data_IF_446350971773
#
_entry.id   IF_446350971773
#
_cell.length_a   1.000
_cell.length_b   1.000
_cell.length_c   1.000
_cell.angle_alpha   90.00
_cell.angle_beta   90.00
_cell.angle_gamma   90.00
#
_symmetry.space_group_name_H-M   'P 1'
#
loop_
_entity.id
_entity.type
_entity.pdbx_description
1 polymer ?
#
# COMPACT_ATOMS: atom_id res chain seq x y z
N UNK A 1 32.94 4.12 -21.71
CA UNK A 1 33.33 2.93 -20.94
C UNK A 1 32.33 2.19 -21.67
N UNK A 2 32.33 0.70 -22.00
CA UNK A 2 31.77 0.11 -22.16
C UNK A 2 30.92 -0.59 -20.89
N UNK A 3 29.50 -0.17 -21.08
CA UNK A 3 28.53 -0.64 -20.03
C UNK A 3 28.51 -1.90 -20.39
N UNK A 4 28.90 -2.36 -19.39
CA UNK A 4 28.86 -4.47 -19.29
C UNK A 4 27.46 -4.82 -19.01
N UNK A 5 27.29 -5.47 -20.07
CA UNK A 5 25.73 -6.36 -20.56
C UNK A 5 25.44 -6.69 -19.24
N UNK A 6 25.55 -7.21 -17.72
CA UNK A 6 25.34 -7.27 -16.75
C UNK A 6 24.35 -5.98 -16.17
N UNK A 7 23.24 -6.62 -15.71
CA UNK A 7 22.75 -5.69 -14.40
C UNK A 7 22.53 -6.24 -13.30
N UNK A 8 22.89 -5.27 -12.14
CA UNK A 8 22.62 -5.97 -11.03
C UNK A 8 21.73 -6.72 -10.79
N UNK A 9 20.27 -6.64 -11.15
CA UNK A 9 19.01 -7.29 -11.04
C UNK A 9 17.99 -7.47 -12.18
N UNK A 10 17.12 -8.35 -12.02
CA UNK A 10 16.01 -8.06 -13.44
C UNK A 10 15.08 -7.50 -12.71
N UNK A 11 14.46 -7.22 -11.94
CA UNK A 11 13.99 -6.45 -10.85
C UNK A 11 13.89 -6.14 -9.74
N UNK A 12 13.47 -4.59 -9.73
CA UNK A 12 14.37 -3.43 -8.87
C UNK A 12 13.09 -3.44 -8.32
N UNK A 13 12.14 -3.56 -6.97
CA UNK A 13 10.92 -2.87 -6.56
C UNK A 13 11.52 -2.28 -5.28
N UNK A 14 10.83 -0.77 -5.44
CA UNK A 14 10.60 0.17 -4.89
C UNK A 14 9.19 0.49 -4.11
N UNK A 15 9.76 0.26 -2.64
CA UNK A 15 8.64 0.32 -1.79
C UNK A 15 8.16 -1.39 -1.55
N UNK A 16 8.25 -1.61 0.53
CA UNK A 16 8.22 -3.29 0.61
C UNK A 16 6.70 -3.23 1.63
N UNK A 17 5.95 -2.16 0.82
CA UNK A 17 4.20 -2.30 1.50
C UNK A 17 3.65 -3.62 0.54
N UNK A 18 2.57 -3.91 0.81
CA UNK A 18 1.71 -5.02 0.25
C UNK A 18 2.04 -5.17 -1.52
N UNK A 19 1.58 -4.26 -1.93
CA UNK A 19 2.11 -4.58 -3.55
C UNK A 19 3.54 -4.88 -3.88
N UNK A 20 4.55 -4.06 -3.32
CA UNK A 20 6.08 -4.07 -3.22
C UNK A 20 6.50 -5.58 -2.98
N UNK A 21 6.15 -6.09 -1.70
CA UNK A 21 6.45 -7.28 -1.08
C UNK A 21 5.71 -8.39 -1.83
N UNK A 22 4.48 -8.17 -2.30
CA UNK A 22 4.04 -9.15 -3.11
C UNK A 22 4.23 -9.30 -4.79
N UNK A 23 4.88 -7.89 -4.89
CA UNK A 23 5.57 -8.19 -6.46
C UNK A 23 7.17 -8.97 -6.35
N UNK A 24 7.43 -8.47 -5.12
CA UNK A 24 8.59 -9.24 -5.19
C UNK A 24 8.82 -10.47 -4.92
N UNK A 25 7.50 -10.81 -4.61
CA UNK A 25 7.66 -12.43 -3.96
C UNK A 25 7.05 -13.28 -5.49
N UNK A 26 6.56 -12.43 -6.20
CA UNK A 26 5.90 -13.11 -7.76
C UNK A 26 7.03 -13.22 -8.21
N UNK A 27 7.92 -12.26 -8.25
CA UNK A 27 8.98 -12.00 -9.78
C UNK A 27 9.92 -13.31 -9.07
N UNK A 28 9.95 -13.19 -7.87
CA UNK A 28 11.52 -14.59 -7.14
C UNK A 28 10.64 -15.71 -7.97
N UNK A 29 9.73 -16.33 -7.60
CA UNK A 29 8.36 -17.41 -7.66
C UNK A 29 9.06 -17.68 -9.44
N UNK A 30 9.17 -16.14 -10.06
CA UNK A 30 9.44 -16.66 -11.55
C UNK A 30 10.69 -16.69 -11.55
N UNK A 31 11.87 -16.93 -11.16
CA UNK A 31 13.12 -16.92 -11.19
C UNK A 31 13.90 -15.68 -11.43
N UNK A 32 13.04 -14.59 -11.50
CA UNK A 32 14.15 -12.93 -11.68
C UNK A 32 14.67 -13.12 -10.48
N UNK A 33 16.17 -12.41 -10.67
CA UNK A 33 16.47 -11.78 -9.80
C UNK A 33 16.10 -10.31 -9.17
N UNK A 34 15.57 -10.50 -8.07
CA UNK A 34 14.70 -9.71 -7.36
C UNK A 34 15.63 -8.96 -6.35
N UNK A 35 15.35 -7.29 -6.40
CA UNK A 35 15.89 -6.29 -5.43
C UNK A 35 14.59 -5.82 -4.48
N UNK A 36 14.30 -5.89 -3.31
CA UNK A 36 13.62 -4.89 -2.94
C UNK A 36 13.88 -3.70 -2.02
N UNK A 37 13.79 -2.38 -2.22
CA UNK A 37 14.35 -1.50 -1.44
C UNK A 37 13.35 -0.67 -0.64
N UNK A 38 13.57 -0.31 0.49
CA UNK A 38 12.70 0.26 1.67
C UNK A 38 13.15 1.42 2.33
N UNK A 39 12.82 2.88 2.12
CA UNK A 39 13.60 4.00 2.70
C UNK A 39 13.39 3.97 4.23
N UNK A 40 12.40 3.29 4.95
CA UNK A 40 12.08 2.80 6.53
C UNK A 40 13.33 1.95 7.00
N UNK A 41 13.50 1.73 8.24
CA UNK A 41 14.15 0.73 9.43
C UNK A 41 12.99 -0.01 9.47
N UNK A 42 12.34 -0.03 9.01
CA UNK A 42 11.12 -1.44 9.31
C UNK A 42 9.66 -1.44 8.74
N UNK A 43 9.84 -2.60 8.10
CA UNK A 43 8.77 -3.06 7.25
C UNK A 43 6.87 -2.54 7.87
N UNK A 44 6.01 -2.10 7.23
CA UNK A 44 4.92 -1.94 7.84
C UNK A 44 5.07 -1.03 8.96
N UNK A 45 5.29 0.13 9.21
CA UNK A 45 5.71 1.05 9.88
C UNK A 45 6.31 2.12 9.33
N UNK A 46 5.21 3.63 9.73
CA UNK A 46 4.49 3.68 10.41
C UNK A 46 3.08 3.02 9.58
N UNK A 47 2.06 2.72 10.26
CA UNK A 47 0.47 2.00 9.73
C UNK A 47 0.00 3.36 9.16
N UNK A 48 -0.69 2.92 7.58
CA UNK A 48 -1.74 4.25 6.74
C UNK A 48 -2.72 3.36 6.91
N UNK A 49 -3.20 2.58 6.86
CA UNK A 49 -4.35 1.53 6.65
C UNK A 49 -5.22 1.43 8.03
N UNK A 50 -6.77 0.98 7.38
CA UNK A 50 -7.62 0.35 8.63
C UNK A 50 -7.21 -1.06 8.59
N UNK A 51 -6.56 -1.60 7.86
CA UNK A 51 -5.91 -3.18 8.40
C UNK A 51 -7.26 -4.12 7.93
N UNK A 52 -7.89 -3.91 6.66
CA UNK A 52 -9.12 -4.49 6.42
C UNK A 52 -8.90 -5.42 4.88
N UNK A 53 -8.92 -6.71 5.33
CA UNK A 53 -8.77 -7.54 3.91
C UNK A 53 -9.93 -8.44 3.97
N UNK A 54 -10.64 -8.83 2.48
CA UNK A 54 -12.07 -9.88 2.49
C UNK A 54 -11.81 -10.47 2.50
N UNK A 55 -12.88 -11.73 2.44
CA UNK A 55 -12.31 -13.39 2.15
C UNK A 55 -12.37 -13.75 0.79
N UNK A 56 -13.03 -12.90 -0.34
CA UNK A 56 -12.50 -13.30 -1.35
C UNK A 56 -10.68 -12.64 -1.71
N UNK A 57 -10.39 -11.32 -1.51
CA UNK A 57 -9.45 -11.15 -1.36
C UNK A 57 -8.30 -12.16 -0.93
N UNK A 58 -8.53 -12.99 0.04
CA UNK A 58 -7.90 -13.84 0.59
C UNK A 58 -7.88 -15.05 -0.36
N UNK A 59 -8.79 -15.52 -0.83
CA UNK A 59 -8.99 -16.33 -1.62
C UNK A 59 -8.80 -16.44 -2.83
N UNK A 60 -9.28 -15.58 -3.77
CA UNK A 60 -8.11 -15.42 -5.20
C UNK A 60 -6.73 -14.53 -5.09
N UNK A 61 -6.39 -14.36 -3.79
CA UNK A 61 -4.65 -14.33 -3.96
C UNK A 61 -4.17 -15.25 -3.54
N UNK A 62 -4.77 -16.62 -2.90
CA UNK A 62 -4.54 -17.37 -2.61
C UNK A 62 -3.66 -17.63 -1.56
N UNK A 63 -4.02 -16.65 -0.12
CA UNK A 63 -2.49 -16.16 0.93
C UNK A 63 -3.02 -17.58 1.96
N UNK A 64 -2.39 -17.48 2.43
CA UNK A 64 -2.15 -18.34 3.61
C UNK A 64 -1.50 -17.58 5.00
N UNK A 65 -2.67 -16.78 5.23
CA UNK A 65 -2.41 -15.92 6.10
C UNK A 65 -2.22 -16.63 7.65
N UNK A 66 -1.05 -16.10 8.28
CA UNK A 66 -0.36 -16.69 9.59
C UNK A 66 -1.23 -16.16 10.80
N UNK A 67 -1.42 -16.94 11.89
CA UNK A 67 -2.04 -16.61 12.95
C UNK A 67 -1.80 -14.92 13.29
N UNK A 68 -0.58 -14.90 13.66
CA UNK A 68 0.11 -13.89 14.01
C UNK A 68 -0.20 -12.64 13.11
N UNK A 69 -0.82 -12.49 12.53
CA UNK A 69 -0.87 -11.53 11.39
C UNK A 69 -2.80 -11.55 11.38
N UNK A 70 -3.20 -11.83 11.81
CA UNK A 70 -4.81 -12.37 11.80
C UNK A 70 -4.75 -11.37 13.61
N UNK A 71 -5.92 -10.20 13.15
CA UNK A 71 -6.14 -9.53 14.20
C UNK A 71 -7.49 -10.18 14.79
N UNK A 72 -8.29 -9.90 14.12
CA UNK A 72 -9.70 -10.52 14.14
C UNK A 72 -10.26 -11.08 12.38
N UNK A 73 -11.60 -12.10 12.86
CA UNK A 73 -12.46 -12.29 11.83
C UNK A 73 -13.36 -11.53 12.02
N UNK A 74 -13.96 -11.02 11.19
CA UNK A 74 -15.05 -10.45 10.82
C UNK A 74 -16.48 -10.71 10.49
N UNK A 75 -17.43 -10.67 10.98
CA UNK A 75 -18.61 -11.15 11.07
C UNK A 75 -19.64 -10.73 9.64
N UNK A 76 -19.40 -9.26 8.93
CA UNK A 76 -19.88 -8.97 8.14
C UNK A 76 -19.54 -7.11 8.18
N UNK A 77 -20.17 -6.01 7.42
CA UNK A 77 -19.95 -4.40 7.26
C UNK A 77 -21.08 -4.41 8.12
N UNK A 78 -20.71 -3.29 8.75
CA UNK A 78 -22.65 -2.73 8.92
C UNK A 78 -22.31 -1.09 8.71
N UNK A 79 -23.53 -0.25 7.93
CA UNK A 79 -23.19 1.11 7.84
C UNK A 79 -24.36 1.44 9.06
N UNK A 80 -23.86 2.92 8.76
CA UNK A 80 -24.62 3.05 10.06
C UNK A 80 -25.12 4.56 10.15
N UNK A 81 -26.17 5.11 9.47
CA UNK A 81 -27.11 6.55 9.24
C UNK A 81 -26.99 7.50 10.76
N UNK A 82 -27.06 8.51 10.53
CA UNK A 82 -27.32 9.86 11.56
C UNK A 82 -28.50 9.47 11.95
N UNK A 83 -29.42 9.09 11.52
CA UNK A 83 -31.11 8.99 12.54
C UNK A 83 -31.06 7.86 12.79
N UNK A 84 -29.98 6.81 12.82
CA UNK A 84 -29.71 5.55 13.43
C UNK A 84 -30.05 4.10 12.84
N UNK A 85 -30.45 4.56 11.59
CA UNK A 85 -30.70 3.56 10.98
C UNK A 85 -29.65 2.67 10.34
N UNK A 86 -29.53 1.10 9.97
CA UNK A 86 -28.44 0.31 9.77
C UNK A 86 -28.57 -0.30 8.75
N UNK A 87 -27.66 -0.75 8.17
CA UNK A 87 -27.99 -1.51 7.18
C UNK A 87 -26.51 -2.61 7.05
N UNK A 88 -26.98 -4.09 7.18
CA UNK A 88 -25.90 -4.72 6.85
C UNK A 88 -25.47 -5.49 5.49
N UNK A 89 -23.96 -5.54 5.71
CA UNK A 89 -23.69 -5.97 4.28
C UNK A 89 -23.03 -7.24 4.60
N UNK A 90 -22.91 -8.86 4.16
CA UNK A 90 -22.36 -9.80 4.19
C UNK A 90 -21.48 -10.06 3.99
N UNK A 91 -20.74 -8.94 3.52
CA UNK A 91 -18.98 -9.62 3.25
C UNK A 91 -17.81 -9.91 4.52
N UNK A 92 -17.78 -10.74 4.47
CA UNK A 92 -16.62 -11.15 5.49
C UNK A 92 -15.84 -10.90 5.45
N UNK A 93 -14.67 -11.28 6.49
CA UNK A 93 -13.31 -11.12 6.18
C UNK A 93 -12.34 -10.86 7.14
N UNK A 94 -11.08 -10.43 7.73
CA UNK A 94 -10.10 -10.30 8.40
C UNK A 94 -10.04 -9.00 8.90
N UNK A 95 -9.49 -8.08 9.89
CA UNK A 95 -8.53 -7.32 10.61
C UNK A 95 -7.41 -7.78 10.60
N UNK A 96 -6.36 -7.20 10.22
CA UNK A 96 -4.91 -7.87 10.47
C UNK A 96 -3.95 -6.74 11.09
N UNK A 97 -3.17 -7.11 11.66
CA UNK A 97 -2.16 -6.69 12.12
C UNK A 97 -0.87 -6.27 11.11
N UNK A 98 -1.58 -4.98 10.29
CA UNK A 98 -0.93 -4.71 9.11
C UNK A 98 1.09 -4.82 9.26
N UNK A 99 1.26 -4.05 9.82
CA UNK A 99 2.90 -4.39 9.53
C UNK A 99 3.14 -5.60 10.28
N UNK A 100 2.41 -6.71 10.67
CA UNK A 100 3.52 -7.97 11.09
C UNK A 100 2.95 -8.51 9.25
N UNK A 101 1.80 -8.19 8.88
CA UNK A 101 1.17 -8.69 7.18
C UNK A 101 2.00 -8.35 6.19
N UNK A 102 2.91 -7.26 6.34
CA UNK A 102 3.67 -6.45 5.23
C UNK A 102 5.08 -6.97 5.31
N UNK A 103 5.57 -7.32 6.75
CA UNK A 103 6.88 -8.19 7.31
C UNK A 103 6.65 -9.19 6.43
N UNK A 104 5.38 -10.23 6.62
CA UNK A 104 5.20 -11.89 6.57
C UNK A 104 5.15 -11.87 4.90
N UNK A 105 5.09 -10.58 4.29
CA UNK A 105 4.84 -10.65 2.76
C UNK A 105 6.58 -11.04 2.28
N UNK A 106 7.07 -9.89 2.55
CA UNK A 106 8.17 -9.41 2.25
C UNK A 106 9.32 -10.65 2.73
N UNK A 107 9.50 -11.15 3.73
CA UNK A 107 10.27 -12.06 4.23
C UNK A 107 9.60 -13.43 3.22
N UNK A 108 8.37 -13.57 3.11
CA UNK A 108 7.78 -14.50 2.32
C UNK A 108 9.15 -14.30 0.85
N UNK A 109 8.86 -13.02 0.39
CA UNK A 109 9.65 -12.82 -1.15
C UNK A 109 11.06 -13.27 -0.81
N UNK A 110 11.75 -12.91 0.31
CA UNK A 110 13.16 -13.15 0.45
C UNK A 110 13.22 -14.92 0.48
N UNK A 111 12.82 -16.04 1.80
CA UNK A 111 12.30 -17.15 1.08
C UNK A 111 12.39 -17.92 -0.25
N UNK A 112 12.09 -16.46 -1.08
CA UNK A 112 11.50 -17.33 -2.48
C UNK A 112 13.13 -16.73 -3.23
N UNK A 113 13.86 -16.09 -2.57
CA UNK A 113 15.17 -15.57 -3.18
C UNK A 113 15.28 -14.19 -3.57
N UNK A 114 14.53 -13.39 -3.37
CA UNK A 114 14.29 -12.21 -3.40
C UNK A 114 15.47 -11.45 -2.52
N UNK A 115 15.79 -10.29 -2.46
CA UNK A 115 16.62 -9.34 -1.79
C UNK A 115 16.26 -8.22 -1.61
N UNK A 116 16.30 -8.06 0.28
CA UNK A 116 15.69 -6.87 0.73
C UNK A 116 16.57 -5.98 1.40
N UNK A 117 16.54 -4.66 0.99
CA UNK A 117 17.34 -3.69 1.22
C UNK A 117 16.80 -2.62 2.43
N UNK A 118 16.80 -2.72 3.67
CA UNK A 118 16.18 -1.51 4.20
C UNK A 118 16.76 -0.13 4.44
N UNK A 119 16.47 0.99 4.72
CA UNK A 119 17.14 2.16 5.03
C UNK A 119 17.70 2.71 3.19
N UNK A 120 16.80 2.37 2.39
CA UNK A 120 17.27 2.70 0.69
C UNK A 120 16.46 3.31 -0.09
N UNK A 121 16.35 4.45 0.12
CA UNK A 121 15.73 5.64 -0.70
C UNK A 121 15.99 6.06 -1.87
N UNK A 122 15.56 5.60 -2.88
CA UNK A 122 15.53 6.09 -4.59
C UNK A 122 15.29 7.69 -4.32
N UNK A 123 16.49 8.18 -5.41
CA UNK A 123 16.05 9.79 -5.60
C UNK A 123 16.30 10.04 -7.18
N UNK A 124 17.06 9.03 -7.89
CA UNK A 124 16.73 9.54 -8.91
C UNK A 124 16.74 8.24 -9.87
N UNK A 125 16.62 7.78 -11.31
CA UNK A 125 16.47 7.30 -12.23
C UNK A 125 17.01 7.26 -13.62
N UNK A 126 18.00 6.99 -14.34
CA UNK A 126 18.27 7.26 -15.77
C UNK A 126 18.09 5.81 -16.30
N UNK A 127 17.57 6.55 -17.82
CA UNK A 127 17.29 5.11 -18.52
C UNK A 127 18.95 4.86 -19.05
N UNK A 128 19.27 3.60 -19.55
CA UNK A 128 20.52 2.99 -19.88
C UNK A 128 20.28 2.45 -21.21
N UNK A 129 20.51 3.07 -22.55
CA UNK A 129 20.80 2.96 -23.62
C UNK A 129 21.67 2.35 -24.41
N UNK A 130 21.48 1.31 -25.38
CA UNK A 130 22.63 0.60 -25.84
C UNK A 130 21.81 0.80 -27.90
N UNK A 131 23.33 1.16 -28.17
CA UNK A 131 22.61 1.70 -29.46
C UNK A 131 21.25 2.51 -30.25
N UNK A 132 20.88 2.87 -29.31
CA UNK A 132 19.23 3.85 -29.25
C UNK A 132 18.31 3.01 -28.82
N UNK A 133 18.78 1.53 -28.22
CA UNK A 133 17.54 0.96 -27.54
C UNK A 133 17.36 1.17 -26.35
N UNK A 134 16.46 1.14 -25.51
CA UNK A 134 16.24 0.99 -24.00
C UNK A 134 16.36 -0.18 -23.74
N UNK A 135 17.45 -0.44 -22.53
CA UNK A 135 17.99 -1.60 -22.11
C UNK A 135 17.80 -1.82 -20.29
N UNK A 136 16.87 -0.93 -19.78
CA UNK A 136 17.12 -0.49 -18.42
C UNK A 136 17.08 0.76 -17.90
N UNK A 137 17.37 0.56 -16.37
CA UNK A 137 17.34 1.78 -15.45
C UNK A 137 18.37 1.46 -14.84
N UNK A 138 18.83 3.10 -14.56
CA UNK A 138 20.26 3.04 -13.12
C UNK A 138 19.66 4.28 -12.49
N UNK A 139 19.36 3.93 -11.14
CA UNK A 139 18.45 4.18 -10.19
C UNK A 139 20.03 4.35 -9.11
N UNK A 140 19.57 5.27 -8.27
CA UNK A 140 20.66 6.18 -7.52
C UNK A 140 19.96 6.59 -6.17
N UNK A 141 20.54 6.89 -5.06
CA UNK A 141 19.92 7.67 -4.14
C UNK A 141 20.85 7.19 -2.48
N UNK A 142 19.81 6.84 -1.55
CA UNK A 142 20.66 7.12 0.02
C UNK A 142 20.51 5.25 0.40
N UNK A 143 21.66 4.63 0.64
CA UNK A 143 22.00 3.21 1.18
C UNK A 143 22.92 2.85 0.26
N UNK A 144 23.62 1.77 1.10
CA UNK A 144 24.92 1.38 0.82
C UNK A 144 24.92 0.36 -1.00
N UNK A 145 23.91 0.14 -1.26
CA UNK A 145 23.48 -0.32 -2.76
C UNK A 145 23.44 -0.03 -3.36
N UNK A 146 23.47 1.38 -3.20
CA UNK A 146 23.42 2.35 -4.64
C UNK A 146 24.57 2.48 -5.46
N UNK A 147 25.02 2.97 -6.49
CA UNK A 147 23.82 2.83 -7.49
C UNK A 147 23.47 1.17 -8.16
N UNK A 148 22.34 0.81 -8.75
CA UNK A 148 21.68 -0.59 -8.49
C UNK A 148 21.00 -0.42 -10.29
N UNK A 149 21.64 -0.86 -11.09
CA UNK A 149 21.30 -1.10 -12.33
C UNK A 149 19.95 -2.09 -12.61
N UNK A 150 18.95 -2.39 -13.27
CA UNK A 150 17.51 -2.97 -13.06
C UNK A 150 16.95 -3.13 -14.40
N UNK A 151 17.12 -4.13 -15.22
CA UNK A 151 16.20 -4.17 -16.33
C UNK A 151 14.47 -3.40 -16.42
N UNK A 152 14.05 -3.97 -15.03
CA UNK A 152 12.24 -3.57 -14.99
C UNK A 152 12.28 -3.02 -13.39
N UNK A 153 11.87 -2.13 -13.40
CA UNK A 153 11.67 -1.54 -12.18
C UNK A 153 9.73 -1.43 -11.90
N UNK A 154 9.56 -1.81 -11.04
CA UNK A 154 8.37 -1.44 -10.20
C UNK A 154 8.08 -0.77 -9.10
N UNK A 155 7.45 0.57 -9.51
CA UNK A 155 7.07 1.23 -8.12
C UNK A 155 6.26 0.62 -7.10
N UNK A 156 6.22 0.32 -6.29
CA UNK A 156 5.12 0.31 -5.00
C UNK A 156 5.75 1.24 -4.03
N UNK A 157 5.85 2.47 -3.90
CA UNK A 157 6.22 3.71 -3.27
C UNK A 157 5.01 3.81 -2.53
N UNK A 158 3.78 3.39 -2.89
CA UNK A 158 2.65 3.68 -2.41
C UNK A 158 2.16 5.93 -2.90
N UNK A 159 1.31 6.27 -2.04
CA UNK A 159 0.84 7.70 -2.93
C UNK A 159 2.21 8.47 -2.96
N UNK A 160 3.06 8.02 -2.61
CA UNK A 160 4.24 8.77 -3.15
C UNK A 160 4.37 8.62 -4.72
N UNK A 161 4.70 7.78 -5.45
CA UNK A 161 5.01 7.09 -6.71
C UNK A 161 6.12 7.69 -7.57
N UNK A 162 7.17 7.42 -6.31
CA UNK A 162 8.51 8.12 -6.69
C UNK A 162 8.93 7.70 -7.84
N UNK A 163 9.44 6.89 -8.89
CA UNK A 163 9.62 6.21 -9.74
C UNK A 163 8.77 7.55 -10.95
N UNK A 164 7.88 7.16 -10.59
CA UNK A 164 6.89 8.43 -12.22
C UNK A 164 7.31 9.53 -11.84
N UNK A 165 8.24 10.25 -10.96
CA UNK A 165 8.94 11.59 -11.32
C UNK A 165 9.96 11.85 -11.53
N UNK A 166 10.68 10.75 -12.27
CA UNK A 166 11.91 11.15 -13.05
C UNK A 166 11.49 10.34 -14.44
N UNK A 167 10.34 10.11 -14.75
CA UNK A 167 10.03 9.74 -15.89
C UNK A 167 8.82 10.35 -16.72
N UNK A 168 9.48 11.09 -17.94
CA UNK A 168 8.14 11.85 -18.46
C UNK A 168 8.11 12.06 -19.25
N UNK A 169 7.29 11.07 -20.30
CA UNK A 169 6.50 10.84 -21.63
C UNK A 169 7.07 12.39 -21.97
N UNK A 170 7.58 11.76 -23.72
CA UNK A 170 7.81 13.10 -24.61
C UNK A 170 7.88 14.30 -24.06
N UNK A 171 8.68 14.46 -22.99
CA UNK A 171 9.09 15.52 -22.06
C UNK A 171 7.72 16.51 -21.25
N UNK A 172 6.99 16.14 -21.23
CA UNK A 172 5.38 15.95 -20.50
C UNK A 172 5.43 16.05 -19.64
N UNK A 173 4.23 15.78 -18.40
CA UNK A 173 4.20 16.25 -17.49
C UNK A 173 4.31 14.40 -16.88
N UNK A 174 4.43 14.13 -15.91
CA UNK A 174 5.03 13.15 -14.80
C UNK A 174 3.64 11.87 -15.02
N UNK A 175 4.40 10.68 -15.31
CA UNK A 175 3.16 9.41 -15.18
C UNK A 175 2.23 9.31 -14.34
N UNK A 176 2.74 10.15 -13.38
CA UNK A 176 1.55 10.31 -12.23
C UNK A 176 1.21 12.11 -12.11
N UNK A 177 -0.21 12.04 -12.42
CA UNK A 177 -0.90 12.85 -11.91
C UNK A 177 -1.70 12.32 -10.66
N UNK A 178 -1.22 13.28 -9.19
CA UNK A 178 -1.09 12.64 -7.97
C UNK A 178 -2.78 12.93 -7.78
N UNK A 179 -3.88 13.35 -8.90
CA UNK A 179 -5.26 13.85 -8.53
C UNK A 179 -5.53 13.88 -7.34
N UNK A 180 -6.97 13.49 -7.09
CA UNK A 180 -7.45 13.64 -5.78
C UNK A 180 -6.86 13.00 -4.45
N UNK A 181 -6.96 13.29 -3.50
CA UNK A 181 -6.45 12.67 -2.40
C UNK A 181 -7.47 13.02 -1.39
N UNK A 182 -7.27 12.18 -0.40
CA UNK A 182 -8.48 12.18 1.34
C UNK A 182 -7.00 12.24 2.21
N UNK A 183 -7.54 12.46 3.28
CA UNK A 183 -6.48 12.14 4.91
C UNK A 183 -7.33 10.77 5.45
N UNK A 184 -6.85 9.65 5.05
CA UNK A 184 -7.14 9.31 6.31
C UNK A 184 -6.52 9.19 7.69
N UNK A 185 -7.27 9.04 9.21
CA UNK A 185 -6.62 9.52 10.68
C UNK A 185 -7.30 8.42 11.46
N UNK A 186 -6.90 8.00 12.04
CA UNK A 186 -7.47 7.03 12.99
C UNK A 186 -6.61 7.14 14.71
N UNK A 187 -7.15 6.30 15.47
CA UNK A 187 -7.22 5.97 16.89
C UNK A 187 -7.36 4.61 16.75
N UNK A 188 -5.89 3.71 17.83
CA UNK A 188 -5.96 2.25 18.25
C UNK A 188 -6.81 3.08 19.57
N UNK A 189 -7.86 2.50 20.20
CA UNK A 189 -8.88 2.47 21.08
C UNK A 189 -8.94 1.36 22.52
N UNK A 190 -8.87 0.83 23.41
CA UNK A 190 -9.32 0.07 24.15
C UNK A 190 -10.28 -0.29 24.51
N UNK A 191 -10.53 -1.24 24.99
CA UNK A 191 -12.18 -1.99 25.70
C UNK A 191 -13.45 -0.90 24.73
N UNK A 192 -12.92 -1.21 23.43
CA UNK A 192 -14.19 -1.25 22.68
C UNK A 192 -15.13 -2.28 22.40
N UNK A 193 -16.57 -2.08 23.02
CA UNK A 193 -17.61 -3.15 23.09
C UNK A 193 -17.51 -3.44 21.59
N UNK A 194 -17.66 -4.91 20.66
CA UNK A 194 -17.82 -5.12 19.37
C UNK A 194 -18.69 -6.54 19.19
N UNK A 195 -19.23 -6.54 18.61
CA UNK A 195 -19.85 -7.44 18.19
C UNK A 195 -19.56 -8.73 16.72
N UNK A 196 -18.03 -7.65 16.30
CA UNK A 196 -17.69 -8.34 15.98
C UNK A 196 -17.47 -7.90 13.73
N UNK A 197 -18.06 -7.12 13.94
CA UNK A 197 -18.83 -6.16 12.93
C UNK A 197 -17.78 -5.36 12.54
N UNK A 198 -17.55 -4.69 11.04
CA UNK A 198 -17.05 -3.70 10.62
C UNK A 198 -18.11 -2.39 10.81
N UNK A 199 -18.10 -1.16 11.94
CA UNK A 199 -18.69 -0.56 11.18
C UNK A 199 -18.41 1.07 10.82
N UNK A 200 -19.56 1.73 9.28
CA UNK A 200 -19.22 2.68 9.17
C UNK A 200 -20.40 3.11 9.17
N UNK A 201 -19.98 4.69 9.30
CA UNK A 201 -20.46 5.62 10.01
C UNK A 201 -20.60 6.93 8.65
N UNK A 202 -21.83 6.86 7.78
CA UNK A 202 -22.46 7.82 6.93
C UNK A 202 -22.58 9.14 7.58
N UNK A 203 -21.70 9.63 8.45
CA UNK A 203 -21.66 11.25 9.00
C UNK A 203 -21.45 12.52 9.05
N UNK A 204 -22.10 13.27 8.14
CA UNK A 204 -21.58 14.44 7.00
C UNK A 204 -21.56 15.68 8.40
N UNK A 205 -21.98 15.16 9.44
CA UNK A 205 -21.48 16.27 10.67
C UNK A 205 -19.87 16.20 11.21
N UNK A 206 -19.54 14.95 11.01
CA UNK A 206 -17.56 15.08 11.34
C UNK A 206 -16.91 14.94 10.02
N UNK A 207 -17.51 14.16 8.91
CA UNK A 207 -16.75 13.60 7.67
C UNK A 207 -17.71 14.54 6.39
N UNK A 208 -18.24 15.31 6.30
CA UNK A 208 -18.86 15.68 4.92
C UNK A 208 -18.72 14.96 3.84
N UNK A 209 -17.42 14.81 3.15
CA UNK A 209 -17.18 13.92 2.03
C UNK A 209 -16.33 12.94 2.48
N UNK A 210 -17.20 11.90 3.08
CA UNK A 210 -16.18 10.80 3.45
C UNK A 210 -16.95 10.06 4.78
N UNK A 211 -16.13 9.23 5.62
CA UNK A 211 -17.31 8.14 6.11
C UNK A 211 -16.18 8.16 7.26
N UNK A 212 -16.91 7.56 8.87
CA UNK A 212 -15.45 6.85 9.78
C UNK A 212 -16.01 5.75 10.29
N UNK A 213 -15.17 5.05 10.90
CA UNK A 213 -14.97 3.72 11.13
C UNK A 213 -14.71 3.33 12.29
N UNK A 214 -15.54 2.17 12.79
CA UNK A 214 -14.98 1.26 14.29
C UNK A 214 -14.68 -0.10 13.29
N UNK A 215 -13.19 -0.36 13.69
CA UNK A 215 -12.50 -1.26 13.15
C UNK A 215 -12.12 -2.56 14.17
N UNK A 216 -12.79 -3.85 14.45
CA UNK A 216 -12.70 -4.28 15.58
C UNK A 216 -11.23 -5.03 15.46
N UNK A 217 -10.36 -5.52 16.56
CA UNK A 217 -8.89 -5.62 16.91
C UNK A 217 -9.46 -6.27 17.90
N UNK A 218 -8.33 -7.67 17.87
CA UNK A 218 -8.32 -8.27 18.54
C UNK A 218 -7.66 -7.86 20.03
N UNK A 219 -7.95 -8.65 21.57
CA UNK A 219 -7.81 -8.01 22.77
C UNK A 219 -8.75 -6.85 23.08
N UNK A 220 -9.88 -6.81 22.83
CA UNK A 220 -10.99 -5.46 22.88
C UNK A 220 -10.22 -4.51 22.09
N UNK A 221 -9.37 -4.16 21.33
CA UNK A 221 -8.73 -3.20 20.65
C UNK A 221 -10.20 -2.70 19.35
N UNK A 222 -10.20 -1.68 19.20
CA UNK A 222 -10.57 -1.39 17.83
C UNK A 222 -9.61 0.00 17.20
N UNK A 223 -9.47 0.10 16.12
CA UNK A 223 -8.88 1.33 15.16
C UNK A 223 -10.71 2.01 15.08
N UNK A 224 -10.52 3.07 15.26
CA UNK A 224 -11.41 4.31 15.45
C UNK A 224 -11.27 5.75 14.83
N UNK A 225 -11.75 5.60 13.30
CA UNK A 225 -11.24 6.67 12.86
C UNK A 225 -11.85 7.36 11.48
N UNK A 226 -11.84 8.04 10.81
CA UNK A 226 -12.34 8.60 9.34
C UNK A 226 -11.26 9.18 8.39
N UNK A 227 -11.73 8.89 7.50
CA UNK A 227 -11.29 9.62 5.93
C UNK A 227 -12.33 10.94 5.70
N UNK A 228 -11.77 11.89 5.38
CA UNK A 228 -12.20 12.65 4.64
C UNK A 228 -11.24 13.99 3.67
N UNK A 229 -11.71 14.76 2.66
CA UNK A 229 -11.33 15.48 1.74
C UNK A 229 -10.55 16.93 2.74
N UNK A 230 -11.44 17.24 3.60
CA UNK A 230 -11.04 18.52 4.58
C UNK A 230 -9.69 17.96 5.98
N UNK A 231 -8.62 17.65 4.78
CA UNK A 231 -7.22 17.76 5.83
C UNK A 231 -7.01 18.11 7.02
N UNK A 232 -7.44 19.59 7.02
CA UNK A 232 -6.97 20.29 7.87
C UNK A 232 -7.70 20.08 9.14
N UNK A 233 -8.93 19.42 9.11
CA UNK A 233 -9.97 19.32 9.82
C UNK A 233 -10.31 18.02 10.84
N UNK A 234 -9.41 16.68 9.67
CA UNK A 234 -9.36 15.74 9.74
C UNK A 234 -9.27 15.23 11.63
N UNK A 235 -8.19 15.77 12.32
CA UNK A 235 -7.85 15.92 13.51
C UNK A 235 -9.04 16.36 14.69
N UNK A 236 -9.32 16.98 14.22
CA UNK A 236 -10.60 17.83 14.75
C UNK A 236 -11.68 17.34 14.90
N UNK A 237 -12.26 16.49 13.81
CA UNK A 237 -13.30 16.05 12.87
C UNK A 237 -12.95 14.57 14.17
N UNK A 238 -12.31 13.84 13.91
CA UNK A 238 -11.78 12.69 14.52
C UNK A 238 -12.24 12.98 16.71
N UNK A 239 -11.45 13.66 16.81
CA UNK A 239 -12.05 13.79 18.20
C UNK A 239 -13.22 14.15 18.56
N UNK A 240 -13.89 15.35 18.08
CA UNK A 240 -15.20 15.55 18.14
C UNK A 240 -16.28 14.18 18.35
N UNK A 241 -15.91 13.53 17.30
CA UNK A 241 -16.80 12.00 16.76
C UNK A 241 -16.43 11.54 18.45
N UNK A 242 -15.41 11.00 18.73
CA UNK A 242 -14.96 10.28 19.47
C UNK A 242 -15.64 10.94 21.07
N UNK A 243 -15.87 12.05 21.32
CA UNK A 243 -16.15 12.80 22.60
C UNK A 243 -17.96 13.00 22.35
N UNK A 244 -18.15 12.73 20.73
CA UNK A 244 -19.83 13.02 21.00
C UNK A 244 -20.59 11.35 20.93
N UNK A 245 -19.63 10.25 20.92
CA UNK A 245 -20.63 9.18 20.87
C UNK A 245 -19.87 8.42 21.89
N UNK A 246 -20.41 6.82 22.13
CA UNK A 246 -20.04 5.66 22.95
C UNK A 246 -18.30 5.33 23.13
N UNK A 247 -17.64 5.75 22.15
CA UNK A 247 -16.06 6.17 22.52
C UNK A 247 -15.55 7.06 23.06
N UNK A 248 -16.29 8.06 23.99
CA UNK A 248 -16.02 9.24 24.77
C UNK A 248 -15.65 8.29 25.62
N UNK A 249 -14.64 8.79 26.38
CA UNK A 249 -13.72 8.23 27.50
C UNK A 249 -12.83 6.79 27.74
N UNK A 250 -12.72 6.34 26.18
CA UNK A 250 -11.72 4.90 26.23
C UNK A 250 -10.41 5.26 25.91
N UNK A 251 -9.40 4.63 26.44
CA UNK A 251 -8.09 5.03 25.76
C UNK A 251 -7.77 5.02 24.85
N UNK A 252 -6.72 5.69 24.64
CA UNK A 252 -6.24 6.09 22.82
C UNK A 252 -5.05 5.66 23.38
N UNK A 253 -4.76 4.04 22.55
CA UNK A 253 -3.85 3.64 23.02
C UNK A 253 -2.43 3.85 21.74
N UNK A 254 -1.20 3.86 22.10
CA UNK A 254 -0.13 3.72 21.30
C UNK A 254 -0.10 2.64 20.58
N UNK A 255 -0.32 2.48 19.13
CA UNK A 255 0.00 1.05 18.71
C UNK A 255 1.23 0.53 19.13
N UNK A 256 1.20 -0.83 19.17
CA UNK A 256 2.50 -1.95 19.47
C UNK A 256 3.73 -1.48 18.56
N UNK A 257 3.32 -1.48 17.20
CA UNK A 257 4.24 -0.58 16.11
C UNK A 257 5.07 0.58 16.42
N UNK A 258 4.53 1.46 17.92
CA UNK A 258 4.63 3.17 17.67
C UNK A 258 5.35 3.11 18.97
N UNK A 259 6.70 3.61 19.32
CA UNK A 259 7.34 3.82 20.43
C UNK A 259 6.86 4.93 21.19
N UNK A 260 6.78 6.20 20.67
CA UNK A 260 6.51 7.53 21.46
C UNK A 260 5.73 8.87 20.56
N UNK A 261 5.44 9.61 20.89
CA UNK A 261 4.17 10.56 20.47
C UNK A 261 2.81 10.68 20.25
N UNK A 262 1.93 11.13 19.33
CA UNK A 262 0.64 11.24 19.61
C UNK A 262 -0.07 9.59 18.86
N UNK A 263 -0.65 8.99 19.73
CA UNK A 263 -1.52 8.07 19.10
C UNK A 263 -2.36 7.60 18.25
N UNK A 264 -2.69 9.06 17.53
CA UNK A 264 -3.62 9.33 15.98
C UNK A 264 -2.17 8.34 14.96
N UNK A 265 -2.96 7.90 14.09
CA UNK A 265 -1.61 8.04 13.06
C UNK A 265 -2.85 7.57 11.66
N UNK A 266 -2.57 7.17 10.47
CA UNK A 266 -3.07 7.67 9.01
C UNK A 266 -2.29 8.12 8.34
N UNK A 267 -3.15 8.54 6.54
CA UNK A 267 -2.12 9.01 6.09
C UNK A 267 -2.67 9.77 4.76
N UNK A 268 -2.57 9.60 3.47
CA UNK A 268 -3.28 10.16 2.57
C UNK A 268 -3.94 9.03 1.57
N UNK A 269 -4.98 9.30 1.05
CA UNK A 269 -5.49 8.29 -0.09
C UNK A 269 -5.73 8.38 -1.28
N UNK A 270 -5.19 7.81 -2.60
CA UNK A 270 -5.50 8.66 -3.79
C UNK A 270 -6.67 8.24 -3.73
N UNK A 271 -7.79 9.07 -4.61
CA UNK A 271 -8.99 8.60 -4.98
C UNK A 271 -9.69 8.90 -6.06
N UNK A 272 -8.74 9.31 -7.40
CA UNK A 272 -8.69 9.48 -8.24
C UNK A 272 -9.11 8.49 -9.52
N UNK A 273 -8.97 6.69 -9.02
CA UNK A 273 -9.04 5.97 -9.68
C UNK A 273 -7.97 5.70 -10.08
N UNK A 274 -7.40 4.69 -11.12
CA UNK A 274 -6.41 3.68 -12.10
C UNK A 274 -5.91 5.60 -12.56
N UNK A 275 -4.56 5.54 -12.78
CA UNK A 275 -4.37 6.48 -13.52
C UNK A 275 -3.92 6.08 -14.73
N UNK A 276 -3.66 6.92 -15.76
CA UNK A 276 -4.23 6.99 -17.21
C UNK A 276 -3.12 5.87 -17.79
N UNK A 277 -1.32 6.77 -17.02
CA UNK A 277 -0.63 6.13 -17.51
C UNK A 277 0.41 5.57 -15.99
N UNK A 278 0.18 3.76 -16.10
CA UNK A 278 0.68 3.19 -14.79
C UNK A 278 1.89 2.56 -15.44
N UNK A 279 2.20 2.57 -16.24
CA UNK A 279 3.53 2.13 -16.84
C UNK A 279 4.46 2.81 -18.20
N UNK A 280 6.00 2.61 -18.03
CA UNK A 280 6.38 3.26 -18.91
C UNK A 280 7.64 2.07 -19.76
N UNK A 281 8.45 2.31 -20.72
CA UNK A 281 9.75 1.30 -20.77
C UNK A 281 10.13 1.08 -19.39
N UNK A 282 10.57 -0.13 -19.51
CA UNK A 282 10.61 -1.62 -17.76
C UNK A 282 10.33 -0.54 -17.26
N UNK A 283 9.07 0.21 -16.57
CA UNK A 283 8.65 0.47 -15.66
C UNK A 283 7.05 0.27 -15.57
N UNK A 284 6.88 0.26 -14.28
CA UNK A 284 5.31 -0.12 -13.83
C UNK A 284 5.20 0.19 -12.67
N UNK A 285 3.92 0.57 -12.15
CA UNK A 285 3.61 1.31 -11.13
C UNK A 285 2.41 0.10 -10.53
N UNK A 286 2.55 -0.03 -9.18
CA UNK A 286 1.28 -1.18 -8.38
C UNK A 286 0.58 -0.44 -7.27
N UNK A 287 -0.64 -0.78 -7.00
CA UNK A 287 -0.87 -0.38 -5.91
C UNK A 287 -1.48 1.52 -6.08
N UNK A 288 -1.27 1.68 -4.40
CA UNK A 288 -1.50 3.40 -4.52
C UNK A 288 -0.80 4.26 -5.62
N UNK A 289 0.48 3.99 -5.65
CA UNK A 289 1.52 4.58 -6.78
C UNK A 289 0.84 4.40 -8.12
N UNK A 290 -0.35 3.38 -8.63
CA UNK A 290 -0.71 3.40 -9.93
C UNK A 290 -2.62 3.72 -9.40
N UNK A 291 -2.40 4.55 -8.15
CA UNK A 291 -4.03 5.07 -7.94
C UNK A 291 -5.21 3.36 -8.12
N UNK A 292 -4.61 2.68 -7.64
CA UNK A 292 -5.08 1.46 -7.78
C UNK A 292 -5.63 0.98 -6.42
N UNK A 293 -6.78 2.34 -5.77
CA UNK A 293 -7.51 2.73 -4.38
C UNK A 293 -9.14 2.33 -5.37
N UNK A 294 -10.14 1.50 -4.39
CA UNK A 294 -11.21 1.16 -4.49
C UNK A 294 -12.00 2.67 -3.89
N UNK A 295 -13.10 3.67 -4.98
CA UNK A 295 -13.54 4.72 -4.53
C UNK A 295 -14.61 3.98 -3.54
N UNK A 296 -14.93 3.19 -3.21
CA UNK A 296 -16.27 2.57 -2.03
C UNK A 296 -15.12 2.24 -0.87
N UNK A 297 -15.03 3.01 0.51
CA UNK A 297 -14.41 2.36 1.48
C UNK A 297 -13.02 2.22 1.39
N UNK A 298 -12.53 2.95 0.58
CA UNK A 298 -10.97 3.70 -0.16
C UNK A 298 -10.17 1.78 0.56
N UNK A 299 -10.75 1.16 0.41
CA UNK A 299 -9.71 -0.25 0.16
C UNK A 299 -8.56 -0.63 -1.04
N UNK A 300 -7.61 -0.50 -0.38
CA UNK A 300 -6.47 -0.56 -1.66
C UNK A 300 -5.53 -1.89 -1.12
N UNK A 301 -5.52 -2.16 -0.09
CA UNK A 301 -4.56 -3.63 0.18
C UNK A 301 -5.24 -4.86 -0.95
N UNK A 302 -6.17 -4.84 -1.23
CA UNK A 302 -6.22 -6.14 -2.57
C UNK A 302 -5.99 -5.64 -3.98
N UNK A 303 -6.36 -4.74 -4.08
CA UNK A 303 -5.87 -4.12 -5.52
C UNK A 303 -4.22 -4.01 -5.90
N UNK A 304 -3.97 -3.44 -4.34
CA UNK A 304 -1.96 -3.72 -4.50
C UNK A 304 -1.13 -4.83 -4.66
N UNK A 305 -2.18 -6.35 -4.13
CA UNK A 305 -1.82 -7.28 -3.91
C UNK A 305 -1.73 -7.35 -5.89
N UNK A 306 -2.99 -7.68 -6.20
CA UNK A 306 -3.06 -7.81 -7.42
C UNK A 306 -2.89 -7.52 -8.55
N UNK A 307 -2.72 -6.07 -8.73
CA UNK A 307 -1.68 -5.23 -9.51
C UNK A 307 -0.23 -5.64 -9.28
N UNK A 308 0.36 -6.00 -8.09
CA UNK A 308 1.73 -6.60 -8.33
C UNK A 308 2.08 -7.85 -8.47
N UNK A 309 1.03 -9.07 -8.87
CA UNK A 309 1.10 -10.14 -9.71
C UNK A 309 0.78 -10.15 -10.88
N UNK A 310 0.19 -8.77 -11.33
CA UNK A 310 0.05 -8.49 -12.95
C UNK A 310 1.68 -7.76 -13.58
N UNK A 311 1.98 -7.40 -12.75
CA UNK A 311 3.13 -6.66 -12.89
C UNK A 311 4.86 -7.79 -13.04
N UNK A 312 4.62 -8.48 -12.15
CA UNK A 312 5.50 -9.43 -12.34
C UNK A 312 5.56 -10.63 -13.22
N UNK A 313 4.62 -10.78 -13.66
CA UNK A 313 3.56 -11.61 -14.98
C UNK A 313 4.26 -11.08 -15.79
N UNK A 314 3.65 -9.51 -16.02
CA UNK A 314 4.33 -8.51 -17.39
C UNK A 314 5.83 -8.54 -17.27
N UNK A 315 6.55 -8.19 -15.96
CA UNK A 315 8.12 -8.56 -16.01
C UNK A 315 8.24 -9.63 -16.66
N UNK A 316 8.51 -10.94 -15.93
CA UNK A 316 8.99 -12.16 -16.55
C UNK A 316 8.43 -12.51 -18.10
N UNK A 317 7.60 -12.24 -18.46
CA UNK A 317 7.15 -11.79 -20.11
C UNK A 317 7.96 -11.01 -20.45
N UNK A 318 8.14 -9.94 -20.43
CA UNK A 318 9.13 -8.66 -21.18
C UNK A 318 10.28 -9.24 -21.25
N UNK A 319 11.22 -9.67 -19.71
CA UNK A 319 12.86 -10.41 -19.85
C UNK A 319 12.61 -11.23 -21.09
N UNK A 320 11.74 -12.55 -20.92
CA UNK A 320 11.79 -13.44 -21.68
C UNK A 320 12.01 -13.77 -23.43
N UNK A 321 11.04 -12.69 -23.36
CA UNK A 321 10.91 -11.62 -25.11
C UNK A 321 12.17 -10.78 -25.09
N UNK A 322 12.95 -10.29 -24.54
CA UNK A 322 13.94 -9.42 -24.40
C UNK A 322 13.07 -7.81 -25.22
N UNK A 323 11.65 -7.82 -25.01
CA UNK A 323 10.82 -6.47 -24.98
C UNK A 323 10.96 -6.00 -23.56
N UNK A 324 11.45 -4.52 -23.23
CA UNK A 324 11.10 -3.82 -22.52
C UNK A 324 10.29 -2.58 -23.02
N UNK A 325 9.81 -3.19 -24.38
CA UNK A 325 8.75 -1.31 -24.02
C UNK A 325 7.52 -1.46 -23.28
N UNK A 326 7.15 -0.32 -23.54
CA UNK A 326 5.76 0.20 -22.78
C UNK A 326 4.41 -0.80 -23.92
N UNK A 327 4.83 -0.97 -24.92
CA UNK A 327 3.85 -1.54 -25.75
C UNK A 327 3.86 -3.55 -25.39
N UNK A 328 4.79 -3.75 -24.65
CA UNK A 328 4.48 -5.11 -24.83
C UNK A 328 3.11 -5.29 -23.25
#
# INVERSE_FOLDING_TARGET
RCVSDTFDVDVLVVGAGPGGGNAALQCARKGLTTLIIEDHSEIGTPVHCGECISDEAVANLNLQLPEEVISKRVNGIRVIFPDGTEKQLTETGYVLEKHLFEQWIAESAVKEGAELALKHKLTSMEKIEQDGEFKGWRCDGKGEMFPISAKIVIDASGVSAVCSRFVKPDGGTPLNDKGKVVAGMQYELTDVPTDGYLDFYIWPKYAEKGYLWMIPKRDGRANVGLVTEDRPRAKKALDEFIEDTHFKGLEQKLPSWKQKGNPAFGGTIPISGPFENTHYDGLMLVGDAAGFTSPLFEGGSHLALKSAVFAAQTAAMAISKSDLSSEM
#
